data_IF_090993871266
#
_entry.id   IF_090993871266
#
_cell.length_a   1.000
_cell.length_b   1.000
_cell.length_c   1.000
_cell.angle_alpha   90.00
_cell.angle_beta   90.00
_cell.angle_gamma   90.00
#
_symmetry.space_group_name_H-M   'P 1'
#
loop_
_entity.id
_entity.type
_entity.pdbx_description
1 polymer ?
#
# COMPACT_ATOMS: atom_id res chain seq x y z
N UNK A 1 15.62 7.65 17.94
CA UNK A 1 15.66 9.18 18.10
C UNK A 1 17.05 9.41 19.49
N UNK A 2 17.23 9.03 20.49
CA UNK A 2 18.37 8.72 21.41
C UNK A 2 19.35 7.95 21.01
N UNK A 3 19.01 6.37 20.43
CA UNK A 3 19.90 5.55 21.00
C UNK A 3 20.44 5.75 19.52
N UNK A 4 19.69 6.06 18.48
CA UNK A 4 20.44 6.20 16.91
C UNK A 4 22.05 6.71 16.50
N UNK A 5 22.42 6.11 15.87
CA UNK A 5 24.19 6.69 15.73
C UNK A 5 23.49 7.44 14.47
N UNK A 6 24.07 9.02 14.26
CA UNK A 6 23.68 10.18 13.78
C UNK A 6 25.47 10.85 12.73
N UNK A 7 24.90 10.03 11.56
CA UNK A 7 26.54 10.05 10.48
C UNK A 7 26.81 11.45 10.03
N UNK A 8 25.77 12.54 10.56
CA UNK A 8 26.48 14.18 10.74
C UNK A 8 25.58 15.04 11.76
N UNK A 9 25.84 15.77 12.15
CA UNK A 9 26.16 16.99 13.56
C UNK A 9 24.78 17.37 13.17
N UNK A 10 24.46 17.53 11.64
CA UNK A 10 23.36 18.40 11.54
C UNK A 10 21.72 17.25 11.96
N UNK A 11 21.78 15.84 11.59
CA UNK A 11 20.66 14.80 11.94
C UNK A 11 20.68 15.04 12.80
N UNK A 12 21.60 14.62 14.10
CA UNK A 12 21.84 14.42 15.46
C UNK A 12 21.15 15.59 15.74
N UNK A 13 21.54 17.07 15.43
CA UNK A 13 20.78 18.20 16.20
C UNK A 13 19.21 18.69 15.66
N UNK A 14 18.63 18.34 14.12
CA UNK A 14 17.41 18.37 14.17
C UNK A 14 16.47 17.61 14.48
N UNK A 15 16.76 15.88 14.92
CA UNK A 15 16.35 14.88 15.79
C UNK A 15 15.81 15.10 17.03
N UNK A 16 16.94 15.83 17.33
CA UNK A 16 17.52 16.19 19.39
C UNK A 16 15.83 17.26 19.47
N UNK A 17 16.33 18.29 18.47
CA UNK A 17 15.37 19.73 18.53
C UNK A 17 14.04 19.19 17.97
N UNK A 18 13.52 18.58 17.39
CA UNK A 18 12.46 18.35 16.56
C UNK A 18 11.72 17.20 16.97
N UNK A 19 12.12 16.16 17.39
CA UNK A 19 11.75 14.84 17.74
C UNK A 19 11.01 14.30 16.83
N UNK A 20 11.40 14.26 15.36
CA UNK A 20 10.12 14.33 14.16
C UNK A 20 10.17 12.51 14.13
N UNK A 21 8.82 11.57 14.01
CA UNK A 21 8.49 10.19 13.90
C UNK A 21 7.55 10.15 13.08
N UNK A 22 7.73 8.59 12.62
CA UNK A 22 6.98 8.50 10.77
C UNK A 22 6.19 7.18 11.43
N UNK A 23 5.00 7.07 11.79
CA UNK A 23 4.46 5.83 12.11
C UNK A 23 3.61 6.19 11.03
N UNK A 24 3.65 4.97 10.45
CA UNK A 24 3.20 4.34 8.99
C UNK A 24 1.74 3.70 9.34
N UNK A 25 1.09 3.10 8.33
CA UNK A 25 0.38 1.61 7.93
C UNK A 25 0.71 0.93 7.10
N UNK A 26 0.57 -0.22 6.89
CA UNK A 26 0.11 -1.81 6.18
C UNK A 26 -0.78 -2.16 6.18
N UNK A 27 -1.05 -3.63 5.20
CA UNK A 27 -2.21 -4.21 4.87
C UNK A 27 -3.54 -3.61 4.74
N UNK A 28 -3.74 -2.61 4.07
CA UNK A 28 -4.88 -1.76 4.07
C UNK A 28 -5.66 -2.67 3.18
N UNK A 29 -5.57 -3.21 1.92
CA UNK A 29 -6.67 -4.26 1.28
C UNK A 29 -6.70 -5.32 1.83
N UNK A 30 -6.39 -5.98 2.48
CA UNK A 30 -6.19 -7.02 3.28
C UNK A 30 -6.95 -6.78 4.17
N UNK A 31 -7.21 -5.65 4.69
CA UNK A 31 -8.09 -5.15 5.96
C UNK A 31 -9.58 -4.72 5.12
N UNK A 32 -9.80 -4.19 4.14
CA UNK A 32 -10.95 -4.29 3.47
C UNK A 32 -11.29 -5.61 2.73
N UNK A 33 -10.40 -6.80 2.48
CA UNK A 33 -10.89 -7.80 2.52
C UNK A 33 -11.52 -8.76 3.82
N UNK A 34 -10.86 -8.50 4.88
CA UNK A 34 -11.87 -8.88 6.12
C UNK A 34 -13.08 -8.18 6.39
N UNK A 35 -12.87 -7.08 5.98
CA UNK A 35 -14.84 -6.17 6.04
C UNK A 35 -15.64 -6.56 5.18
N UNK A 36 -15.21 -7.19 4.38
CA UNK A 36 -16.18 -7.58 2.47
C UNK A 36 -15.96 -6.36 2.43
N UNK A 37 -15.25 -5.61 1.64
CA UNK A 37 -15.03 -3.76 1.09
C UNK A 37 -14.32 -4.04 -0.10
N UNK A 38 -14.97 -3.70 -1.46
CA UNK A 38 -13.85 -3.67 -2.40
C UNK A 38 -13.59 -2.21 -2.30
N UNK A 39 -12.65 -2.19 -2.67
CA UNK A 39 -11.86 -0.56 -2.63
C UNK A 39 -12.14 0.25 -3.26
N UNK A 40 -13.19 0.43 -4.40
CA UNK A 40 -13.52 0.96 -5.24
C UNK A 40 -14.85 1.04 -4.78
N UNK A 41 -15.01 1.61 -3.21
CA UNK A 41 -16.16 1.75 -2.93
C UNK A 41 -16.70 2.54 -1.81
N UNK A 42 -17.23 3.90 -2.08
CA UNK A 42 -17.45 4.35 -0.89
C UNK A 42 -17.40 4.19 0.66
N UNK A 43 -17.60 2.89 1.30
CA UNK A 43 -17.37 2.65 2.35
C UNK A 43 -16.14 2.33 2.73
N UNK A 44 -15.00 2.13 1.48
CA UNK A 44 -13.38 1.59 1.65
C UNK A 44 -13.12 3.12 2.07
N UNK A 45 -13.54 4.41 1.32
CA UNK A 45 -13.41 5.59 1.60
C UNK A 45 -13.65 6.19 3.36
N UNK A 46 -14.91 5.88 3.63
CA UNK A 46 -15.20 5.93 4.94
C UNK A 46 -14.16 5.23 6.12
N UNK A 47 -13.84 4.12 5.62
CA UNK A 47 -13.08 3.22 6.35
C UNK A 47 -11.69 3.98 6.67
N UNK A 48 -11.34 4.41 5.50
CA UNK A 48 -10.09 5.01 5.34
C UNK A 48 -9.84 6.08 5.92
N UNK A 49 -11.09 7.37 6.47
CA UNK A 49 -11.29 8.25 7.28
C UNK A 49 -11.34 7.82 8.59
N UNK A 50 -12.45 6.55 9.06
CA UNK A 50 -12.60 6.23 10.36
C UNK A 50 -10.59 5.63 11.10
N UNK A 51 -10.20 4.14 10.00
CA UNK A 51 -9.20 4.04 11.10
C UNK A 51 -8.35 4.83 11.02
N UNK A 52 -7.75 5.74 10.02
CA UNK A 52 -6.70 7.27 10.77
C UNK A 52 -6.70 7.85 11.26
N UNK A 53 -8.25 8.30 11.50
CA UNK A 53 -8.57 8.73 12.70
C UNK A 53 -8.55 8.59 14.17
N UNK A 54 -8.49 6.75 14.17
CA UNK A 54 -8.49 6.31 15.22
C UNK A 54 -6.40 6.25 15.31
N UNK A 55 -5.68 6.11 14.54
CA UNK A 55 -4.29 6.11 14.21
C UNK A 55 -4.15 7.39 14.88
N UNK A 56 -4.77 8.34 14.62
CA UNK A 56 -3.84 9.92 14.84
C UNK A 56 -4.54 9.89 16.62
N UNK A 57 -6.01 9.83 16.62
CA UNK A 57 -6.15 10.09 18.41
C UNK A 57 -5.16 9.45 19.36
N UNK A 58 -4.73 8.00 18.98
CA UNK A 58 -3.97 7.53 19.71
C UNK A 58 -2.65 7.45 20.00
N UNK A 59 -2.12 7.98 18.56
CA UNK A 59 -0.68 8.67 18.43
C UNK A 59 -0.49 9.64 18.78
N UNK A 60 -1.70 10.65 18.77
CA UNK A 60 -1.08 12.26 19.42
C UNK A 60 -1.25 12.06 20.86
N UNK A 61 -2.35 10.93 21.35
CA UNK A 61 -2.48 10.87 23.30
C UNK A 61 -1.30 10.18 23.52
N UNK A 62 -0.29 9.17 22.75
CA UNK A 62 0.99 8.69 23.76
C UNK A 62 2.00 9.63 23.34
N UNK A 63 2.24 10.38 22.08
CA UNK A 63 3.54 11.70 22.31
C UNK A 63 2.84 12.87 23.48
N UNK A 64 1.80 12.96 23.50
CA UNK A 64 1.43 13.93 24.72
C UNK A 64 1.90 13.53 26.56
N UNK A 65 1.13 11.83 26.38
CA UNK A 65 1.90 11.27 27.72
C UNK A 65 3.67 11.26 27.87
N UNK A 66 4.20 11.38 26.49
CA UNK A 66 5.42 11.01 26.27
C UNK A 66 6.19 12.40 26.71
N UNK A 67 5.31 13.54 26.74
CA UNK A 67 5.51 14.79 26.97
C UNK A 67 5.47 14.83 28.57
N UNK A 68 4.65 14.30 29.23
CA UNK A 68 4.28 14.71 30.42
C UNK A 68 5.11 13.76 31.67
N UNK A 69 5.82 12.60 30.74
CA UNK A 69 7.40 12.30 31.09
C UNK A 69 8.43 12.92 31.39
N UNK A 70 8.71 13.30 29.65
CA UNK A 70 10.28 13.60 29.20
C UNK A 70 10.47 15.37 28.90
N UNK A 71 9.01 16.07 29.17
CA UNK A 71 9.25 17.21 28.65
C UNK A 71 8.80 17.04 26.99
N UNK A 72 7.94 18.38 26.76
CA UNK A 72 8.02 18.56 24.89
C UNK A 72 9.04 18.96 24.22
N UNK A 73 9.15 18.39 22.95
CA UNK A 73 10.32 18.81 22.37
C UNK A 73 11.19 20.10 22.23
N UNK A 74 11.97 20.47 22.14
CA UNK A 74 12.49 21.83 22.53
C UNK A 74 12.20 22.91 21.86
N UNK A 75 11.77 22.60 20.50
CA UNK A 75 11.11 24.06 19.49
C UNK A 75 9.45 23.91 19.46
N UNK A 76 9.02 23.25 20.69
CA UNK A 76 7.47 23.15 21.00
C UNK A 76 6.63 24.29 21.02
N UNK A 77 7.48 25.36 21.68
CA UNK A 77 6.57 26.66 21.99
C UNK A 77 6.96 27.34 20.70
N UNK A 78 5.38 27.95 19.72
CA UNK A 78 5.02 28.41 18.63
C UNK A 78 4.58 27.49 17.71
N UNK A 79 4.71 26.09 18.04
CA UNK A 79 4.61 25.68 16.92
C UNK A 79 2.72 25.36 16.68
N UNK A 80 2.49 24.53 15.76
CA UNK A 80 0.86 24.30 15.66
C UNK A 80 0.16 23.69 16.78
N UNK A 81 0.71 22.85 17.43
CA UNK A 81 0.67 22.10 18.16
C UNK A 81 0.12 22.92 19.87
N UNK A 82 0.98 23.74 20.06
CA UNK A 82 1.62 24.84 21.22
C UNK A 82 0.16 25.91 21.05
N UNK A 83 -0.28 26.11 19.69
CA UNK A 83 -1.30 26.81 19.33
C UNK A 83 -2.77 26.10 19.42
N UNK A 84 -2.91 24.49 19.53
CA UNK A 84 -4.16 23.78 19.97
C UNK A 84 -4.63 23.49 18.31
N UNK A 85 -3.55 23.59 17.24
CA UNK A 85 -3.85 23.27 16.04
C UNK A 85 -3.55 22.10 15.71
N UNK A 86 -4.54 21.34 15.40
CA UNK A 86 -3.96 19.91 15.10
C UNK A 86 -4.51 19.33 13.70
N UNK A 87 -4.16 18.43 12.89
CA UNK A 87 -4.24 17.96 11.81
C UNK A 87 -5.28 18.30 10.63
N UNK A 88 -6.38 17.95 11.71
CA UNK A 88 -8.02 18.73 10.85
C UNK A 88 -8.23 19.76 10.73
N UNK A 89 -7.28 20.86 11.83
CA UNK A 89 -7.70 21.88 12.17
C UNK A 89 -7.03 22.61 10.99
N UNK A 90 -5.62 22.07 10.56
CA UNK A 90 -4.82 22.59 9.41
C UNK A 90 -5.57 22.84 7.98
N UNK A 91 -6.50 22.07 7.85
CA UNK A 91 -7.47 21.90 6.31
C UNK A 91 -7.86 23.45 6.43
N UNK A 92 -8.90 23.93 7.26
CA UNK A 92 -9.50 25.40 7.29
C UNK A 92 -8.04 26.57 6.93
N UNK A 93 -7.15 26.48 7.63
CA UNK A 93 -5.87 27.16 7.47
C UNK A 93 -5.40 26.67 5.73
N UNK A 94 -5.11 25.91 5.23
CA UNK A 94 -5.11 25.53 3.89
C UNK A 94 -5.72 25.95 3.01
N UNK A 95 -7.32 25.90 3.32
CA UNK A 95 -8.42 26.81 2.49
C UNK A 95 -8.42 28.08 2.08
N UNK A 96 -8.38 28.88 3.32
CA UNK A 96 -7.99 30.06 3.48
C UNK A 96 -6.49 30.56 3.00
N UNK A 97 -5.49 30.64 3.16
CA UNK A 97 -4.56 30.47 2.17
C UNK A 97 -4.50 30.10 0.81
N UNK A 98 -5.08 28.95 0.55
CA UNK A 98 -5.26 29.11 -1.02
C UNK A 98 -6.27 30.21 -1.31
N UNK A 99 -7.52 30.63 -1.10
CA UNK A 99 -8.36 31.05 -1.35
C UNK A 99 -9.38 30.61 -2.49
N UNK A 100 -9.28 29.21 -2.03
CA UNK A 100 -9.70 28.25 -3.12
C UNK A 100 -10.71 26.84 -1.83
N UNK A 101 -11.60 26.38 -2.37
CA UNK A 101 -12.27 25.32 -1.80
C UNK A 101 -11.15 24.06 -1.53
N UNK A 102 -11.41 23.96 -0.51
CA UNK A 102 -10.40 22.26 -0.08
C UNK A 102 -11.78 20.99 0.10
N UNK A 103 -11.95 20.12 -0.58
CA UNK A 103 -13.20 19.64 -1.05
C UNK A 103 -13.02 18.20 -0.14
N UNK A 104 -12.38 18.22 0.75
CA UNK A 104 -12.05 16.90 1.48
C UNK A 104 -13.09 17.48 2.83
N UNK A 105 -14.39 16.29 2.65
CA UNK A 105 -14.84 16.39 4.15
C UNK A 105 -14.35 16.85 5.43
N UNK A 106 -14.59 17.82 6.12
CA UNK A 106 -13.87 18.00 7.68
C UNK A 106 -15.09 17.19 8.28
N UNK A 107 -14.04 17.11 9.74
CA UNK A 107 -14.87 16.30 10.91
C UNK A 107 -14.24 15.15 11.07
N UNK A 108 -14.63 14.15 11.82
CA UNK A 108 -14.70 12.78 12.04
C UNK A 108 -15.55 12.37 13.32
N UNK A 109 -15.52 11.18 13.84
CA UNK A 109 -16.25 10.12 14.90
C UNK A 109 -15.61 10.46 16.16
N UNK A 110 -14.57 10.94 16.72
CA UNK A 110 -14.38 10.63 17.89
C UNK A 110 -14.26 11.65 18.55
N UNK A 111 -14.26 11.75 20.00
CA UNK A 111 -14.20 12.99 20.82
C UNK A 111 -12.75 13.62 20.62
N UNK A 112 -12.31 14.60 20.38
CA UNK A 112 -11.25 14.99 20.19
C UNK A 112 -10.91 16.00 21.49
N UNK A 113 -11.63 16.12 22.21
CA UNK A 113 -11.53 17.28 22.95
C UNK A 113 -10.47 16.49 24.60
N UNK A 114 -10.43 15.41 25.03
CA UNK A 114 -9.49 14.74 25.47
C UNK A 114 -7.88 14.97 25.14
N UNK A 115 -8.02 14.37 23.81
CA UNK A 115 -6.29 14.99 23.09
C UNK A 115 -6.00 15.97 23.36
N UNK A 116 -6.54 17.18 22.81
CA UNK A 116 -6.71 18.33 22.95
C UNK A 116 -6.32 18.94 24.04
N UNK A 117 -7.26 18.81 25.47
CA UNK A 117 -7.13 18.62 26.57
C UNK A 117 -5.58 18.53 27.07
N UNK A 118 -5.27 17.35 26.99
CA UNK A 118 -4.02 16.73 26.97
C UNK A 118 -2.76 17.12 26.53
N UNK A 119 -2.77 17.22 25.15
CA UNK A 119 -1.59 18.42 24.62
C UNK A 119 -1.37 19.54 24.95
N UNK A 120 -2.69 20.17 25.31
CA UNK A 120 -2.23 21.87 25.88
C UNK A 120 -2.14 21.73 27.47
N UNK A 121 -2.06 20.98 28.06
CA UNK A 121 -1.18 20.70 29.51
C UNK A 121 -0.27 20.05 29.18
N UNK A 122 0.27 19.51 28.25
CA UNK A 122 1.56 18.43 28.64
C UNK A 122 2.52 18.82 27.52
N UNK A 123 2.07 19.63 26.01
CA UNK A 123 2.78 19.29 25.17
C UNK A 123 2.91 18.12 24.58
N UNK A 124 3.67 18.18 23.61
CA UNK A 124 3.64 16.75 23.01
C UNK A 124 4.87 16.52 22.44
N UNK A 125 5.37 15.13 22.61
CA UNK A 125 7.14 15.09 22.69
C UNK A 125 7.80 15.06 20.96
N UNK A 126 6.95 14.53 20.05
CA UNK A 126 7.26 14.43 18.67
C UNK A 126 6.79 15.95 18.06
N UNK A 127 7.57 16.30 17.40
CA UNK A 127 7.29 17.55 16.15
C UNK A 127 5.99 17.11 15.04
N UNK A 128 6.49 15.50 14.69
CA UNK A 128 5.78 15.36 13.10
C UNK A 128 5.74 13.62 14.20
N UNK A 129 4.04 13.14 13.81
CA UNK A 129 4.22 11.71 14.45
C UNK A 129 3.67 10.65 13.47
N UNK A 130 2.81 10.90 12.29
CA UNK A 130 2.29 10.13 11.55
C UNK A 130 2.99 10.57 10.09
N UNK A 131 3.57 9.74 9.19
CA UNK A 131 3.70 9.41 7.82
C UNK A 131 3.34 7.70 7.22
N UNK A 132 3.22 7.80 6.23
CA UNK A 132 2.56 6.53 5.81
C UNK A 132 3.48 6.62 4.27
N UNK A 133 5.02 5.82 4.94
CA UNK A 133 5.95 5.52 3.70
C UNK A 133 5.79 3.87 3.08
N UNK A 134 6.65 3.73 2.16
CA UNK A 134 6.49 2.28 1.51
C UNK A 134 7.02 1.33 2.36
N UNK A 135 6.19 -0.06 2.59
CA UNK A 135 6.29 -0.84 3.56
C UNK A 135 6.58 -2.11 2.94
N UNK A 136 7.14 -2.01 1.58
CA UNK A 136 7.59 -3.44 0.88
C UNK A 136 7.95 -4.55 0.93
N UNK A 137 8.91 -4.13 2.12
CA UNK A 137 9.72 -5.22 2.62
C UNK A 137 9.32 -5.85 3.91
N UNK A 138 8.73 -5.10 5.00
CA UNK A 138 7.80 -5.41 5.74
C UNK A 138 6.36 -6.24 6.02
N UNK A 139 5.91 -5.69 4.80
CA UNK A 139 4.85 -6.22 4.27
C UNK A 139 4.96 -7.77 4.01
N UNK A 140 5.54 -8.17 3.13
CA UNK A 140 6.29 -9.23 3.00
C UNK A 140 6.64 -9.90 4.36
N UNK A 141 7.27 -9.42 5.16
CA UNK A 141 7.84 -10.12 6.13
C UNK A 141 6.41 -10.46 6.79
N UNK A 142 5.16 -9.87 7.14
CA UNK A 142 4.11 -9.97 7.72
C UNK A 142 2.84 -10.55 7.50
N UNK A 143 3.51 -11.09 6.09
CA UNK A 143 2.42 -11.93 5.27
C UNK A 143 1.18 -10.95 4.89
N UNK A 144 0.85 -9.71 4.92
CA UNK A 144 0.36 -8.91 4.48
C UNK A 144 0.29 -8.03 3.08
N UNK A 145 -0.81 -6.81 2.72
CA UNK A 145 -0.30 -6.52 1.38
C UNK A 145 0.15 -4.98 2.02
N UNK A 146 1.37 -4.32 0.76
CA UNK A 146 1.88 -3.14 1.04
C UNK A 146 1.21 -2.16 1.34
N UNK A 147 1.73 -1.43 2.48
CA UNK A 147 1.25 0.17 2.84
C UNK A 147 -0.17 0.41 2.62
N UNK A 148 -1.10 1.77 1.36
CA UNK A 148 -2.64 1.85 1.54
C UNK A 148 -2.58 1.37 0.24
N UNK A 149 -2.34 0.82 -0.57
CA UNK A 149 -2.06 0.23 -2.60
C UNK A 149 -3.21 -0.68 -2.17
N UNK A 150 -3.86 -0.72 -3.20
CA UNK A 150 -5.09 -2.17 -3.70
C UNK A 150 -3.92 -3.12 -4.24
N UNK A 151 -4.53 -4.32 -4.77
CA UNK A 151 -3.32 -5.58 -4.80
C UNK A 151 -3.18 -5.08 -6.37
N UNK A 152 -1.47 -5.13 -7.10
CA UNK A 152 -1.31 -4.56 -8.25
C UNK A 152 -2.09 -6.06 -8.80
N UNK A 153 -1.56 -7.20 -8.49
CA UNK A 153 -2.12 -8.57 -9.29
C UNK A 153 -3.14 -9.14 -8.14
N UNK A 154 -3.63 -10.24 -8.87
CA UNK A 154 -4.19 -11.57 -8.05
C UNK A 154 -3.28 -12.54 -8.33
N UNK A 155 -2.69 -12.33 -9.05
CA UNK A 155 -1.65 -13.98 -9.72
C UNK A 155 0.07 -12.85 -10.27
N UNK A 156 0.51 -13.67 -9.39
CA UNK A 156 2.14 -13.21 -9.78
C UNK A 156 2.91 -14.28 -10.15
N UNK A 157 3.71 -14.60 -10.58
CA UNK A 157 4.82 -15.67 -10.61
C UNK A 157 6.41 -15.09 -9.99
N UNK A 158 6.43 -15.96 -8.87
CA UNK A 158 7.95 -15.72 -8.34
C UNK A 158 8.90 -16.90 -8.71
N UNK A 159 9.57 -16.21 -9.58
CA UNK A 159 11.48 -16.97 -9.86
C UNK A 159 11.59 -17.61 -8.47
N UNK A 160 12.55 -18.30 -8.39
CA UNK A 160 13.90 -18.47 -7.48
C UNK A 160 14.53 -19.96 -8.15
N UNK A 161 15.66 -19.77 -7.53
CA UNK A 161 16.64 -20.98 -7.83
C UNK A 161 16.08 -22.12 -8.27
N UNK A 162 14.51 -22.68 -7.97
CA UNK A 162 14.02 -24.01 -7.62
C UNK A 162 13.24 -23.99 -9.00
N UNK A 163 12.59 -22.62 -10.13
CA UNK A 163 11.61 -22.52 -11.02
C UNK A 163 10.68 -21.40 -10.65
N UNK A 164 9.83 -21.45 -11.55
CA UNK A 164 8.71 -20.43 -11.38
C UNK A 164 7.56 -21.19 -10.46
N UNK A 165 7.14 -19.74 -9.77
CA UNK A 165 6.43 -20.52 -8.57
C UNK A 165 5.41 -19.27 -9.04
N UNK A 166 3.94 -19.72 -9.17
CA UNK A 166 2.57 -18.96 -9.22
C UNK A 166 2.00 -18.90 -7.96
N UNK A 167 2.50 -17.50 -7.44
CA UNK A 167 1.62 -16.99 -6.30
C UNK A 167 0.10 -16.58 -6.28
N UNK A 168 -1.06 -16.74 -5.75
CA UNK A 168 -2.23 -16.24 -6.06
C UNK A 168 -2.66 -15.70 -4.70
N UNK A 169 -3.21 -14.19 -4.62
CA UNK A 169 -4.26 -13.97 -3.61
C UNK A 169 -4.76 -14.67 -2.82
N UNK A 170 -4.32 -14.91 -1.38
CA UNK A 170 -4.91 -16.15 -0.99
C UNK A 170 -6.12 -15.72 -0.52
N UNK A 171 -6.52 -14.73 -0.05
CA UNK A 171 -7.88 -13.86 -0.24
C UNK A 171 -9.28 -14.46 -1.30
N UNK A 172 -8.85 -14.26 -2.48
CA UNK A 172 -9.68 -14.89 -3.25
C UNK A 172 -9.77 -15.80 -3.81
N UNK A 173 -8.55 -16.68 -3.08
CA UNK A 173 -8.63 -18.49 -3.17
C UNK A 173 -9.86 -18.64 -2.16
N UNK A 174 -9.81 -18.19 -0.82
CA UNK A 174 -10.49 -18.36 0.15
C UNK A 174 -12.31 -18.06 -0.24
N UNK A 175 -12.32 -16.86 -1.05
CA UNK A 175 -13.77 -16.39 -1.60
C UNK A 175 -14.08 -17.81 -2.42
N UNK A 176 -13.14 -17.94 -3.62
CA UNK A 176 -14.01 -18.70 -4.30
C UNK A 176 -14.13 -20.06 -3.98
N UNK A 177 -13.73 -20.18 -2.95
CA UNK A 177 -13.35 -21.94 -2.13
C UNK A 177 -14.96 -21.65 -1.50
N UNK A 178 -15.70 -20.58 -0.80
CA UNK A 178 -16.58 -19.93 0.17
C UNK A 178 -17.82 -20.55 -1.13
N UNK A 179 -17.74 -19.87 -2.35
CA UNK A 179 -18.71 -20.14 -3.05
C UNK A 179 -18.96 -21.41 -3.73
N UNK A 180 -17.79 -21.92 -3.96
CA UNK A 180 -17.13 -23.23 -4.23
C UNK A 180 -17.15 -23.44 -5.51
N UNK A 181 -16.25 -22.23 -5.93
CA UNK A 181 -15.91 -21.87 -7.52
C UNK A 181 -14.61 -22.46 -7.38
N UNK A 182 -13.67 -22.99 -6.40
CA UNK A 182 -12.57 -23.87 -6.73
C UNK A 182 -11.94 -24.15 -7.03
N UNK A 183 -11.92 -24.54 -8.51
CA UNK A 183 -11.53 -25.94 -8.93
C UNK A 183 -10.43 -25.85 -9.84
N UNK A 184 -10.03 -27.02 -10.89
CA UNK A 184 -8.61 -26.48 -11.60
C UNK A 184 -8.94 -25.89 -12.94
N UNK A 185 -10.32 -25.83 -13.63
CA UNK A 185 -10.48 -25.07 -14.67
C UNK A 185 -10.67 -23.71 -14.25
N UNK A 186 -10.48 -23.07 -12.77
CA UNK A 186 -11.29 -21.44 -12.47
C UNK A 186 -9.55 -21.50 -12.41
N UNK A 187 -8.48 -21.98 -11.75
CA UNK A 187 -7.64 -21.64 -11.96
C UNK A 187 -6.32 -21.56 -12.73
N UNK A 188 -6.84 -22.51 -14.13
CA UNK A 188 -6.40 -22.42 -15.29
C UNK A 188 -6.82 -21.19 -16.13
N UNK A 189 -8.03 -20.59 -15.96
CA UNK A 189 -9.00 -19.31 -15.95
C UNK A 189 -8.24 -18.31 -15.48
N UNK A 190 -7.79 -18.10 -14.24
CA UNK A 190 -7.12 -17.64 -13.47
C UNK A 190 -5.64 -16.95 -14.36
N UNK A 191 -4.95 -17.97 -14.70
CA UNK A 191 -3.60 -18.68 -14.90
C UNK A 191 -3.96 -17.14 -16.55
N UNK A 192 -4.61 -17.35 -17.28
CA UNK A 192 -5.07 -17.28 -18.72
C UNK A 192 -5.78 -15.79 -18.80
N UNK A 193 -5.94 -15.15 -17.79
CA UNK A 193 -6.49 -13.91 -17.66
C UNK A 193 -5.20 -12.86 -16.84
N UNK A 194 -3.90 -13.64 -16.54
CA UNK A 194 -3.01 -13.26 -15.35
C UNK A 194 -3.93 -12.70 -14.58
N UNK A 195 -4.43 -13.44 -13.78
CA UNK A 195 -5.11 -12.73 -12.17
C UNK A 195 -6.30 -11.86 -12.31
N UNK A 196 -7.03 -11.44 -13.54
CA UNK A 196 -7.91 -10.46 -14.06
C UNK A 196 -9.26 -11.26 -13.97
N UNK A 197 -10.28 -10.60 -13.18
CA UNK A 197 -11.58 -11.63 -12.98
C UNK A 197 -12.58 -10.93 -13.76
N UNK A 198 -12.54 -9.88 -14.80
CA UNK A 198 -13.40 -9.17 -15.45
C UNK A 198 -14.48 -10.14 -16.47
N UNK A 199 -13.19 -11.21 -16.92
CA UNK A 199 -13.53 -11.75 -18.15
C UNK A 199 -13.90 -13.27 -17.95
N UNK A 200 -13.90 -13.62 -17.00
CA UNK A 200 -14.50 -14.82 -16.30
C UNK A 200 -15.66 -14.83 -15.88
N UNK A 201 -16.88 -15.55 -16.78
CA UNK A 201 -18.42 -15.64 -16.38
C UNK A 201 -18.98 -16.20 -15.16
N UNK A 202 -17.74 -17.10 -14.91
CA UNK A 202 -18.19 -18.20 -13.91
C UNK A 202 -18.28 -17.48 -11.90
N UNK A 203 -17.17 -16.51 -11.77
CA UNK A 203 -16.90 -15.29 -11.04
C UNK A 203 -18.35 -14.35 -10.88
N UNK A 204 -19.31 -14.40 -9.61
CA UNK A 204 -20.24 -13.31 -9.35
C UNK A 204 -19.19 -11.70 -9.33
N UNK A 205 -20.07 -10.61 -10.26
CA UNK A 205 -19.83 -9.56 -9.83
C UNK A 205 -19.48 -8.58 -8.13
N UNK A 206 -19.74 -9.54 -7.37
CA UNK A 206 -19.70 -8.79 -6.19
C UNK A 206 -18.06 -9.31 -5.49
N UNK A 207 -17.22 -10.74 -6.03
CA UNK A 207 -16.22 -11.38 -6.17
C UNK A 207 -15.47 -10.10 -7.28
N UNK A 208 -15.66 -10.04 -8.32
CA UNK A 208 -14.42 -9.06 -9.32
C UNK A 208 -14.91 -8.11 -8.80
N UNK A 209 -15.49 -7.27 -8.08
CA UNK A 209 -15.83 -6.03 -7.69
C UNK A 209 -14.75 -5.90 -6.30
N UNK A 210 -15.20 -6.95 -5.67
CA UNK A 210 -14.28 -7.19 -4.09
C UNK A 210 -12.42 -7.41 -4.58
N UNK A 211 -12.10 -8.25 -5.29
CA UNK A 211 -10.84 -8.43 -5.99
C UNK A 211 -10.31 -7.46 -7.32
N UNK A 212 -10.85 -6.22 -7.35
CA UNK A 212 -10.35 -5.19 -8.41
C UNK A 212 -9.26 -5.34 -8.20
N UNK A 213 -8.12 -5.51 -9.32
CA UNK A 213 -6.65 -4.56 -8.99
C UNK A 213 -6.14 -3.21 -9.28
N UNK A 214 -5.18 -2.72 -8.81
CA UNK A 214 -5.03 -1.61 -8.87
C UNK A 214 -5.18 -0.69 -10.41
N UNK A 215 -5.27 -1.16 -11.92
CA UNK A 215 -5.75 -0.62 -12.56
C UNK A 215 -7.29 -0.82 -12.82
N UNK A 216 -8.16 -1.44 -12.29
CA UNK A 216 -9.78 -1.67 -12.38
C UNK A 216 -10.28 -0.77 -11.26
N UNK A 217 -9.11 -0.15 -10.33
CA UNK A 217 -9.90 1.01 -9.73
C UNK A 217 -10.10 2.27 -10.10
N UNK A 218 -10.96 2.76 -9.95
CA UNK A 218 -10.87 4.11 -10.69
C UNK A 218 -10.24 4.91 -9.63
N UNK A 219 -8.99 6.21 -10.25
CA UNK A 219 -8.44 6.77 -9.05
C UNK A 219 -8.68 8.29 -8.55
N UNK A 220 -10.26 8.03 -8.85
CA UNK A 220 -11.05 8.87 -7.81
C UNK A 220 -11.36 7.90 -6.27
N UNK A 221 -11.48 6.77 -5.95
CA UNK A 221 -11.55 6.38 -4.75
C UNK A 221 -9.70 5.93 -4.26
N UNK A 222 -8.98 6.05 -4.75
CA UNK A 222 -7.45 6.00 -4.43
C UNK A 222 -7.04 7.20 -4.24
N UNK A 223 -7.45 8.70 -4.41
CA UNK A 223 -7.32 9.91 -4.13
C UNK A 223 -7.87 10.08 -2.62
N UNK A 224 -9.35 10.00 -3.29
CA UNK A 224 -10.94 10.46 -1.81
C UNK A 224 -10.04 9.27 -0.55
N UNK A 225 -9.72 8.10 -0.41
CA UNK A 225 -9.52 7.30 0.18
C UNK A 225 -8.18 7.73 0.66
N UNK A 226 -6.97 9.07 0.14
CA UNK A 226 -5.67 9.20 0.68
C UNK A 226 -5.94 10.59 1.40
N UNK A 227 -7.04 11.37 0.37
CA UNK A 227 -7.55 12.32 1.46
C UNK A 227 -8.05 12.53 2.47
N UNK A 228 -9.09 11.88 3.11
CA UNK A 228 -9.45 11.24 4.47
C UNK A 228 -8.56 10.85 4.99
N UNK A 229 -7.39 10.22 4.87
CA UNK A 229 -6.28 9.69 6.03
C UNK A 229 -5.45 11.11 6.10
N UNK A 230 -5.43 11.96 5.16
CA UNK A 230 -4.59 13.00 4.77
C UNK A 230 -4.96 14.28 5.72
N UNK A 231 -6.51 14.29 6.24
CA UNK A 231 -6.83 15.29 7.61
C UNK A 231 -6.02 14.71 8.77
N UNK A 232 -5.83 13.86 9.13
CA UNK A 232 -5.39 13.22 10.02
C UNK A 232 -3.98 13.29 10.41
N UNK A 233 -3.33 13.10 9.26
CA UNK A 233 -1.43 12.77 8.81
C UNK A 233 -0.82 14.24 9.41
N UNK A 234 -0.07 14.57 10.01
CA UNK A 234 0.81 15.70 10.54
C UNK A 234 1.80 15.83 9.63
N UNK A 235 3.07 15.02 9.05
CA UNK A 235 3.26 14.69 7.23
C UNK A 235 2.35 14.67 6.30
N UNK A 236 2.95 13.18 5.55
CA UNK A 236 2.19 13.01 4.11
C UNK A 236 2.50 11.61 4.13
N UNK A 237 1.92 10.86 2.86
CA UNK A 237 2.03 9.95 2.59
C UNK A 237 2.18 9.36 1.24
N UNK A 238 3.23 8.61 0.79
CA UNK A 238 3.33 7.71 -0.34
C UNK A 238 2.15 7.23 -1.30
N UNK A 239 1.50 8.39 -1.54
CA UNK A 239 0.29 7.77 -2.92
C UNK A 239 0.47 7.33 -4.21
N UNK A 240 1.23 6.01 -4.38
CA UNK A 240 0.84 5.48 -5.91
C UNK A 240 -0.53 5.77 -6.74
N UNK A 241 0.21 6.19 -7.53
CA UNK A 241 -1.36 6.63 -8.84
C UNK A 241 -1.21 5.91 -9.94
N UNK A 242 -2.42 5.51 -10.52
CA UNK A 242 -2.41 4.11 -11.30
C UNK A 242 -3.25 4.42 -12.45
N UNK A 243 -2.99 3.83 -13.83
CA UNK A 243 -3.88 4.71 -15.04
C UNK A 243 -3.53 3.48 -16.50
N UNK A 244 -4.72 2.64 -16.68
CA UNK A 244 -4.63 2.05 -17.62
C UNK A 244 -4.05 2.38 -18.74
N UNK A 245 -5.06 3.06 -19.22
CA UNK A 245 -4.34 3.72 -20.24
C UNK A 245 -4.07 5.18 -20.16
N UNK A 246 -2.88 5.83 -20.33
CA UNK A 246 -2.65 7.30 -19.67
C UNK A 246 -2.81 8.05 -20.98
N UNK A 247 -3.80 9.39 -20.69
CA UNK A 247 -4.41 10.12 -21.61
C UNK A 247 -3.87 11.61 -20.66
N UNK A 248 -3.71 12.81 -21.45
CA UNK A 248 -2.81 14.01 -21.05
C UNK A 248 -4.84 14.49 -20.06
N UNK A 249 -5.74 13.84 -20.71
CA UNK A 249 -6.83 14.60 -20.08
C UNK A 249 -6.97 13.90 -18.78
N UNK A 250 -7.21 12.96 -18.62
CA UNK A 250 -7.11 12.02 -17.01
C UNK A 250 -5.94 12.16 -16.14
N UNK A 251 -4.79 12.58 -16.69
CA UNK A 251 -3.51 13.04 -16.22
C UNK A 251 -3.91 14.19 -15.35
N UNK A 252 -4.62 15.10 -16.46
CA UNK A 252 -5.05 16.43 -15.73
C UNK A 252 -6.17 16.66 -14.69
N UNK A 253 -6.72 15.68 -15.05
CA UNK A 253 -8.22 15.71 -14.18
C UNK A 253 -7.73 14.97 -12.84
N UNK A 254 -6.68 13.94 -12.78
CA UNK A 254 -6.53 13.37 -11.86
C UNK A 254 -5.63 14.05 -10.79
N UNK A 255 -4.65 14.70 -11.38
CA UNK A 255 -3.95 15.57 -10.30
C UNK A 255 -4.45 17.10 -9.89
N UNK A 256 -5.15 17.46 -10.82
CA UNK A 256 -6.21 18.36 -9.90
C UNK A 256 -6.87 17.98 -8.80
N UNK A 257 -7.94 16.73 -9.70
CA UNK A 257 -8.42 16.33 -7.94
C UNK A 257 -7.75 16.04 -6.83
N UNK A 258 -6.14 15.13 -7.20
CA UNK A 258 -5.54 15.21 -5.72
C UNK A 258 -5.09 16.43 -4.99
N UNK A 259 -5.05 17.69 -5.98
CA UNK A 259 -4.65 19.00 -5.48
C UNK A 259 -5.75 19.89 -4.74
N UNK A 260 -7.05 19.72 -5.47
CA UNK A 260 -8.61 20.03 -5.11
C UNK A 260 -8.62 19.16 -3.43
N UNK A 261 -8.45 18.14 -3.39
CA UNK A 261 -8.92 17.14 -2.15
C UNK A 261 -8.14 17.44 -1.25
N UNK A 262 -6.66 18.84 -1.09
CA UNK A 262 -5.94 18.89 0.08
C UNK A 262 -4.83 17.67 0.01
N UNK A 263 -4.59 16.98 -0.72
CA UNK A 263 -3.30 16.16 -0.44
C UNK A 263 -2.16 17.07 -0.79
N UNK A 264 -1.27 16.37 0.56
CA UNK A 264 0.26 16.63 0.32
C UNK A 264 0.84 16.34 -0.54
N UNK A 265 1.22 15.00 -0.81
CA UNK A 265 2.33 14.21 -1.59
C UNK A 265 1.10 13.56 -2.84
N UNK A 266 1.78 13.03 -3.92
CA UNK A 266 1.81 12.40 -5.01
C UNK A 266 2.83 11.70 -4.98
N UNK A 267 2.85 10.27 -5.43
CA UNK A 267 4.36 9.70 -5.51
C UNK A 267 4.63 8.55 -7.02
N UNK A 268 4.45 7.76 -7.31
CA UNK A 268 4.87 6.54 -8.91
C UNK A 268 3.46 7.19 -9.45
N UNK A 269 3.25 7.65 -10.84
CA UNK A 269 2.49 7.12 -11.79
C UNK A 269 2.84 5.57 -12.12
N UNK A 270 1.85 4.79 -12.02
CA UNK A 270 1.85 3.81 -12.67
C UNK A 270 0.89 3.99 -13.77
N UNK A 271 1.39 2.64 -15.43
CA UNK A 271 0.43 2.92 -16.60
C UNK A 271 1.06 1.22 -17.06
N UNK A 272 -0.44 0.61 -17.17
CA UNK A 272 -0.31 -0.44 -18.00
C UNK A 272 0.59 0.20 -19.47
N UNK A 273 1.30 -0.73 -19.87
CA UNK A 273 1.99 -0.38 -21.32
C UNK A 273 1.26 -1.85 -21.84
N UNK A 274 0.65 -1.26 -23.36
CA UNK A 274 -0.08 -1.83 -23.92
C UNK A 274 1.05 -3.04 -24.66
N UNK A 275 1.65 -3.92 -24.37
CA UNK A 275 2.60 -4.92 -24.67
C UNK A 275 1.43 -6.10 -25.08
N UNK A 276 1.42 -5.83 -26.58
CA UNK A 276 0.83 -6.95 -27.31
C UNK A 276 0.64 -8.45 -26.49
N UNK A 277 -0.58 -8.73 -26.85
CA UNK A 277 -0.92 -9.92 -26.24
C UNK A 277 -0.73 -11.16 -27.45
N UNK A 278 0.72 -11.48 -27.57
CA UNK A 278 1.57 -12.35 -28.21
C UNK A 278 1.20 -13.84 -27.48
N UNK A 279 1.23 -14.17 -26.15
CA UNK A 279 1.16 -14.77 -25.27
C UNK A 279 1.26 -16.40 -25.83
N UNK A 280 2.17 -17.05 -26.33
CA UNK A 280 2.30 -18.16 -27.29
C UNK A 280 2.80 -19.47 -25.83
N UNK A 281 1.70 -19.46 -24.65
CA UNK A 281 1.76 -20.67 -23.97
C UNK A 281 0.16 -21.25 -22.83
N UNK A 282 -0.74 -21.67 -24.00
CA UNK A 282 -0.97 -22.61 -23.56
C UNK A 282 -1.95 -23.58 -24.95
N UNK A 283 -1.08 -25.13 -24.63
CA UNK A 283 -2.13 -25.72 -25.87
C UNK A 283 -3.83 -25.94 -25.67
N UNK A 284 -4.36 -25.09 -26.35
CA UNK A 284 -5.30 -25.82 -26.45
C UNK A 284 -5.66 -26.57 -27.39
N UNK A 285 -6.02 -28.03 -27.20
CA UNK A 285 -6.54 -29.10 -27.52
C UNK A 285 -7.96 -28.96 -27.35
N UNK A 286 -8.80 -28.66 -28.62
CA UNK A 286 -9.91 -28.69 -29.63
C UNK A 286 -9.71 -28.75 -30.83
N UNK A 287 -10.08 -29.78 -31.39
CA UNK A 287 -10.46 -30.42 -32.54
C UNK A 287 -9.60 -30.46 -33.66
N UNK A 288 -9.07 -31.48 -34.35
CA UNK A 288 -8.25 -31.98 -35.73
C UNK A 288 -7.28 -32.21 -35.91
N UNK A 289 -6.84 -33.83 -36.33
CA UNK A 289 -5.15 -33.89 -36.49
C UNK A 289 -4.09 -33.57 -37.46
N UNK A 290 -3.37 -33.81 -37.82
CA UNK A 290 -2.03 -35.10 -36.66
C UNK A 290 -0.68 -34.79 -36.19
N UNK A 291 -0.45 -34.98 -35.82
CA UNK A 291 0.86 -35.21 -34.78
C UNK A 291 2.07 -34.45 -35.09
N UNK A 292 2.78 -33.98 -34.63
CA UNK A 292 3.99 -33.24 -34.21
C UNK A 292 5.10 -33.40 -32.88
N UNK A 293 5.91 -33.26 -33.72
CA UNK A 293 7.26 -33.96 -32.41
C UNK A 293 7.67 -33.73 -31.28
N UNK A 294 8.22 -34.03 -29.79
CA UNK A 294 8.52 -33.81 -28.89
C UNK A 294 9.99 -33.00 -29.17
N UNK A 295 9.74 -31.96 -28.43
CA UNK A 295 11.20 -31.12 -28.50
C UNK A 295 11.72 -31.29 -26.97
N UNK A 296 12.99 -32.28 -27.09
CA UNK A 296 13.83 -32.49 -25.65
C UNK A 296 13.88 -31.66 -24.87
N UNK A 297 13.92 -32.74 -23.17
CA UNK A 297 14.83 -32.06 -22.33
C UNK A 297 15.73 -31.78 -22.28
N UNK A 298 16.11 -30.55 -21.21
CA UNK A 298 17.53 -29.86 -21.57
C UNK A 298 18.06 -30.96 -20.28
N UNK A 299 19.34 -31.75 -20.32
CA UNK A 299 20.38 -32.51 -19.53
C UNK A 299 21.31 -30.88 -19.14
N UNK A 300 21.24 -30.78 -17.45
CA UNK A 300 22.53 -30.46 -17.11
C UNK A 300 23.46 -31.11 -16.80
N UNK A 301 24.93 -30.63 -16.80
CA UNK A 301 26.60 -31.65 -16.35
C UNK A 301 26.19 -31.63 -14.66
N UNK A 302 27.36 -32.78 -14.80
CA UNK A 302 27.04 -33.01 -12.91
C UNK A 302 28.22 -32.00 -12.13
N UNK A 303 28.77 -30.80 -13.07
CA UNK A 303 29.25 -29.66 -12.14
C UNK A 303 28.33 -28.78 -11.92
N UNK A 304 27.19 -28.45 -12.93
CA UNK A 304 26.16 -27.49 -12.51
C UNK A 304 25.06 -27.97 -11.10
N UNK A 305 24.85 -29.61 -10.98
CA UNK A 305 24.75 -29.95 -10.03
C UNK A 305 25.31 -29.83 -8.80
N UNK A 306 26.60 -30.08 -8.58
CA UNK A 306 27.28 -29.75 -7.49
C UNK A 306 26.94 -28.07 -6.85
N UNK A 307 27.31 -27.22 -7.86
CA UNK A 307 27.68 -25.87 -7.30
C UNK A 307 26.14 -25.43 -6.74
N UNK A 308 24.97 -25.99 -7.07
CA UNK A 308 23.65 -26.11 -5.77
C UNK A 308 23.53 -26.86 -5.40
N UNK A 309 24.52 -27.76 -4.81
CA UNK A 309 24.12 -29.02 -3.65
C UNK A 309 23.92 -28.05 -2.18
N UNK A 310 22.80 -28.43 -1.56
CA UNK A 310 22.68 -28.30 -0.21
C UNK A 310 24.04 -28.85 0.81
N UNK A 311 24.77 -29.24 0.21
CA UNK A 311 25.80 -30.43 0.63
C UNK A 311 27.57 -29.51 0.76
N UNK A 312 27.41 -28.26 -0.51
CA UNK A 312 28.66 -27.69 -0.35
C UNK A 312 27.97 -26.14 0.28
N UNK A 313 27.07 -26.18 0.71
CA UNK A 313 26.64 -25.02 1.87
C UNK A 313 26.78 -25.81 3.21
N UNK A 314 26.76 -26.83 3.54
CA UNK A 314 27.08 -27.45 5.25
C UNK A 314 28.77 -27.45 5.13
N UNK A 315 29.45 -27.36 3.96
CA UNK A 315 30.82 -27.80 4.18
C UNK A 315 31.67 -26.55 4.01
N UNK A 316 31.07 -25.04 4.17
CA UNK A 316 31.71 -24.09 4.20
C UNK A 316 32.54 -23.50 3.21
N UNK A 317 31.84 -23.82 1.24
CA UNK A 317 31.91 -23.61 0.14
C UNK A 317 31.21 -21.99 -0.10
N UNK A 318 31.93 -21.05 -0.42
CA UNK A 318 31.25 -19.60 -0.98
C UNK A 318 30.88 -20.02 -2.03
N UNK A 319 29.14 -19.29 -2.24
CA UNK A 319 28.92 -19.30 -3.43
C UNK A 319 28.71 -17.98 -4.29
N UNK A 320 29.31 -18.05 -5.25
CA UNK A 320 29.77 -16.44 -6.22
C UNK A 320 28.50 -15.71 -6.25
N UNK A 321 27.27 -16.53 -6.87
CA UNK A 321 26.39 -16.00 -7.01
C UNK A 321 25.39 -15.07 -5.73
N UNK A 322 26.27 -14.54 -5.25
CA UNK A 322 25.24 -13.96 -4.43
C UNK A 322 26.21 -12.82 -4.10
N UNK A 323 27.01 -12.56 -4.87
CA UNK A 323 27.68 -10.71 -5.25
C UNK A 323 26.66 -10.15 -5.70
#
# INVERSE_FOLDING_TARGET
IDINFYPTDAAQTANSRHRPIGLGVMGLQNALFKKDLSFASDDAVAFNDEFMEAIAYYAYGASSDLAAERGSYSSYRGSKWDRGILPQDSLDLLEDERGEEVTVPRGGKMDWKPVREKIMKNGIRNSNVLAIAPTATISNIMGTTPCIEPNYKNLFVKSNLSGDFTVLNRQLVRDLKKEGLWTPDMLDQLKYFDGELSDIDEIPDSLKQKHLTVFGVDYNFIIDAASRRQKWIDQSQSVNLFLASPDMKALSHMYRRAWRTGLKTTYYLRTLQASNIEKATVQLKKDRAPQAEKAGEKTYTPEEKNACSIEAMMNGGECEACQ
#
